data_IF_807184100541
#
_entry.id   IF_807184100541
#
_cell.length_a   1.000
_cell.length_b   1.000
_cell.length_c   1.000
_cell.angle_alpha   90.00
_cell.angle_beta   90.00
_cell.angle_gamma   90.00
#
_symmetry.space_group_name_H-M   'P 1'
#
loop_
_entity.id
_entity.type
_entity.pdbx_description
1 polymer ?
#
# COMPACT_ATOMS: atom_id res chain seq x y z
N UNK A 1 15.24 0.68 -3.24
CA UNK A 1 14.66 -0.45 -2.85
C UNK A 1 13.51 -0.53 -4.04
N UNK A 2 13.35 -1.61 -4.94
CA UNK A 2 12.43 -1.78 -5.66
C UNK A 2 11.50 -2.96 -5.26
N UNK A 3 10.06 -2.28 -4.65
CA UNK A 3 9.65 -3.39 -4.47
C UNK A 3 8.49 -4.19 -5.12
N UNK A 4 8.60 -5.39 -4.97
CA UNK A 4 7.65 -6.67 -5.34
C UNK A 4 6.05 -6.23 -5.03
N UNK A 5 5.05 -6.22 -5.65
CA UNK A 5 3.93 -6.63 -5.19
C UNK A 5 2.50 -7.80 -5.90
N UNK A 6 2.61 -8.69 -5.12
CA UNK A 6 2.24 -9.66 -5.69
C UNK A 6 0.60 -10.17 -5.37
N UNK A 7 -0.26 -9.72 -5.86
CA UNK A 7 -1.66 -10.00 -5.93
C UNK A 7 -2.51 -10.38 -7.23
N UNK A 8 -2.02 -11.53 -7.70
CA UNK A 8 -1.96 -12.19 -8.80
C UNK A 8 -1.50 -11.74 -10.73
N UNK A 9 -0.65 -10.75 -10.25
CA UNK A 9 -0.20 -10.15 -11.61
C UNK A 9 1.52 -9.98 -11.36
N UNK A 10 2.13 -10.03 -9.99
CA UNK A 10 3.76 -9.55 -9.77
C UNK A 10 4.16 -8.75 -9.83
N UNK A 11 3.30 -7.19 -9.68
CA UNK A 11 3.71 -5.84 -10.55
C UNK A 11 5.06 -5.36 -9.52
N UNK A 12 6.11 -4.86 -10.51
CA UNK A 12 7.24 -4.71 -9.47
C UNK A 12 7.24 -2.98 -10.13
N UNK A 13 7.23 -2.58 -8.87
CA UNK A 13 6.84 -1.13 -9.07
C UNK A 13 8.79 -0.78 -8.25
N UNK A 14 9.03 0.64 -8.52
CA UNK A 14 10.19 1.20 -8.04
C UNK A 14 9.76 2.41 -6.90
N UNK A 15 10.25 2.37 -6.01
CA UNK A 15 9.52 3.74 -4.83
C UNK A 15 10.84 4.78 -4.97
N UNK A 16 9.83 5.61 -5.52
CA UNK A 16 10.98 7.27 -5.67
C UNK A 16 10.81 7.83 -4.79
N UNK A 17 9.61 8.29 -4.08
CA UNK A 17 9.86 9.34 -2.71
C UNK A 17 9.03 9.19 -1.83
N UNK A 18 9.51 9.71 -0.88
CA UNK A 18 8.52 9.55 0.47
C UNK A 18 7.58 10.81 0.20
N UNK A 19 6.16 10.67 -0.42
CA UNK A 19 4.97 12.06 -0.39
C UNK A 19 4.22 11.85 0.77
N UNK A 20 4.55 11.30 2.02
CA UNK A 20 3.76 11.61 3.38
C UNK A 20 4.44 10.52 4.17
N UNK A 21 4.80 11.21 5.53
CA UNK A 21 4.95 10.53 6.58
C UNK A 21 4.34 11.38 8.01
N UNK A 22 3.58 10.08 8.68
CA UNK A 22 3.14 10.94 10.14
C UNK A 22 4.31 11.01 11.07
N UNK A 23 4.23 11.93 11.87
CA UNK A 23 5.56 11.72 13.21
C UNK A 23 4.87 10.86 14.26
N UNK A 24 3.80 10.26 14.45
CA UNK A 24 3.40 9.48 15.15
C UNK A 24 2.43 8.66 14.74
N UNK A 25 2.46 8.16 13.13
CA UNK A 25 1.53 7.15 12.53
C UNK A 25 2.36 5.65 11.83
N UNK A 26 1.52 4.42 12.38
CA UNK A 26 1.83 2.82 11.65
C UNK A 26 2.03 3.26 10.22
N UNK A 27 2.16 4.43 9.34
CA UNK A 27 2.39 4.16 8.23
C UNK A 27 2.85 4.69 7.18
N UNK A 28 3.72 4.69 5.88
CA UNK A 28 4.13 5.69 5.30
C UNK A 28 3.65 6.14 3.96
N UNK A 29 3.50 6.75 3.34
CA UNK A 29 3.29 6.88 1.81
C UNK A 29 4.38 7.32 0.65
N UNK A 30 4.16 6.30 -0.58
CA UNK A 30 5.97 6.27 -1.22
C UNK A 30 5.17 7.02 -2.44
N UNK A 31 5.17 7.95 -3.44
CA UNK A 31 5.69 7.66 -4.68
C UNK A 31 6.08 6.70 -5.01
N UNK A 32 5.38 5.77 -6.43
CA UNK A 32 5.98 4.58 -6.91
C UNK A 32 5.64 4.65 -8.25
N UNK A 33 6.83 4.28 -8.85
CA UNK A 33 6.75 4.42 -10.55
C UNK A 33 6.84 2.75 -11.01
N UNK A 34 5.78 2.43 -11.93
CA UNK A 34 5.70 1.05 -12.74
C UNK A 34 6.83 0.86 -14.06
N UNK A 35 7.07 0.08 -14.15
CA UNK A 35 8.02 -0.41 -15.25
C UNK A 35 6.63 -0.22 -16.95
N UNK A 36 5.41 0.54 -16.80
CA UNK A 36 4.22 0.61 -17.78
C UNK A 36 4.30 2.07 -17.79
N UNK A 37 5.15 2.80 -17.00
CA UNK A 37 5.34 4.62 -17.15
C UNK A 37 4.44 4.79 -15.75
N UNK A 38 3.60 4.45 -14.95
CA UNK A 38 2.67 4.65 -14.13
C UNK A 38 3.07 5.01 -13.00
N UNK A 39 2.39 6.22 -12.50
CA UNK A 39 2.55 7.17 -10.87
C UNK A 39 1.63 5.82 -10.48
N UNK A 40 1.78 5.70 -8.58
CA UNK A 40 1.23 5.43 -7.47
C UNK A 40 1.32 6.06 -6.41
N UNK A 41 0.45 5.76 -5.44
CA UNK A 41 0.92 5.71 -4.09
C UNK A 41 0.91 4.57 -3.45
N UNK A 42 2.63 4.44 -2.98
CA UNK A 42 2.38 2.74 -2.30
C UNK A 42 2.01 3.28 -0.46
N UNK A 43 1.61 2.72 -0.16
CA UNK A 43 1.36 2.91 1.28
C UNK A 43 1.97 1.77 1.73
N UNK A 44 2.61 2.01 2.84
CA UNK A 44 3.44 0.73 3.71
C UNK A 44 3.49 0.72 4.99
N UNK A 45 2.41 -0.30 6.08
CA UNK A 45 2.33 -0.09 7.03
C UNK A 45 2.72 -1.45 7.96
N UNK A 46 2.94 -1.26 9.43
CA UNK A 46 3.23 -2.69 9.95
C UNK A 46 2.78 -2.66 10.80
N UNK A 47 1.74 -4.18 10.89
CA UNK A 47 1.17 -4.40 12.21
C UNK A 47 1.71 -4.96 13.21
N UNK A 48 1.79 -5.45 14.64
CA UNK A 48 2.88 -6.32 15.63
C UNK A 48 1.69 -6.94 16.52
N UNK A 49 0.06 -6.56 16.25
CA UNK A 49 -0.98 -6.96 16.96
C UNK A 49 -1.59 -7.52 16.67
N UNK A 50 -2.97 -8.38 17.19
CA UNK A 50 -4.02 -8.61 15.68
C UNK A 50 -5.01 -7.87 16.02
N UNK A 51 -5.45 -6.43 16.33
CA UNK A 51 -6.39 -5.49 16.27
C UNK A 51 -5.41 -4.61 14.98
N UNK A 52 -4.28 -4.71 15.24
CA UNK A 52 -3.89 -3.63 13.39
C UNK A 52 -3.73 -4.25 12.96
N UNK A 53 -3.70 -5.77 12.90
CA UNK A 53 -3.72 -6.52 11.77
C UNK A 53 -5.19 -6.61 10.90
N UNK A 54 -5.68 -6.81 11.68
CA UNK A 54 -7.72 -6.41 11.50
C UNK A 54 -8.06 -5.43 10.75
N UNK A 55 -7.47 -4.59 11.62
CA UNK A 55 -8.03 -3.06 10.73
C UNK A 55 -7.17 -2.39 9.39
N UNK A 56 -5.90 -3.30 9.32
CA UNK A 56 -5.51 -2.93 8.24
C UNK A 56 -5.99 -4.17 6.78
N UNK A 57 -6.71 -5.07 6.92
CA UNK A 57 -7.28 -6.06 6.64
C UNK A 57 -8.49 -5.36 6.29
N UNK A 58 -9.60 -5.00 7.08
CA UNK A 58 -10.73 -4.30 6.80
C UNK A 58 -10.31 -2.66 5.65
N UNK A 59 -9.36 -2.50 6.12
CA UNK A 59 -9.14 -0.88 5.68
C UNK A 59 -8.99 -1.88 3.70
N UNK A 60 -8.04 -2.68 3.35
CA UNK A 60 -8.17 -3.11 1.88
C UNK A 60 -9.39 -3.67 1.59
N UNK A 61 -9.79 -4.56 2.70
CA UNK A 61 -11.09 -5.15 2.18
C UNK A 61 -12.01 -4.13 1.55
N UNK A 62 -12.23 -2.81 2.39
CA UNK A 62 -13.02 -1.46 1.75
C UNK A 62 -12.87 -1.18 0.94
N UNK A 63 -11.48 -0.88 0.50
CA UNK A 63 -11.10 -0.13 -0.33
C UNK A 63 -10.98 -0.94 -1.62
N UNK A 64 -11.04 -2.40 -1.46
CA UNK A 64 -11.32 -3.54 -3.22
C UNK A 64 -12.68 -3.07 -2.92
N UNK A 65 -13.57 -2.86 -2.57
CA UNK A 65 -15.51 -2.83 -2.36
C UNK A 65 -15.41 -2.00 -2.94
N UNK A 66 -15.08 -0.54 -2.52
CA UNK A 66 -15.39 0.68 -3.14
C UNK A 66 -14.57 1.35 -4.41
N UNK A 67 -13.54 0.39 -4.94
CA UNK A 67 -12.56 0.47 -5.84
C UNK A 67 -13.80 0.86 -6.87
N UNK A 68 -13.71 1.71 -7.81
CA UNK A 68 -14.98 1.84 -9.09
C UNK A 68 -15.79 3.01 -8.93
N UNK A 69 -16.17 3.90 -7.23
CA UNK A 69 -16.46 5.11 -8.05
C UNK A 69 -16.14 5.91 -7.73
N UNK A 70 -16.18 7.08 -8.49
CA UNK A 70 -15.56 8.10 -8.87
C UNK A 70 -14.81 9.32 -7.89
N UNK A 71 -15.52 9.32 -6.44
CA UNK A 71 -14.56 10.17 -5.36
C UNK A 71 -14.01 8.96 -4.70
N UNK A 72 -13.74 7.63 -5.14
CA UNK A 72 -12.67 7.13 -4.41
C UNK A 72 -11.67 6.54 -4.73
N UNK A 73 -10.48 6.52 -4.09
CA UNK A 73 -9.16 6.19 -4.69
C UNK A 73 -9.31 4.64 -5.36
N UNK A 74 -8.53 4.56 -6.51
CA UNK A 74 -9.05 3.06 -6.57
C UNK A 74 -7.65 2.34 -6.43
N UNK A 75 -8.23 1.27 -5.85
CA UNK A 75 -7.40 0.44 -5.26
C UNK A 75 -6.68 -0.27 -7.01
N UNK A 76 -4.99 -0.74 -7.00
CA UNK A 76 -4.33 -1.39 -7.61
C UNK A 76 -4.05 -2.87 -6.90
N UNK A 77 -3.47 -2.86 -6.06
CA UNK A 77 -3.02 -4.28 -5.31
C UNK A 77 -2.61 -3.98 -3.70
N UNK A 78 -2.36 -5.12 -2.95
CA UNK A 78 -1.69 -5.42 -1.87
C UNK A 78 -0.49 -6.07 -1.80
N UNK A 79 0.33 -6.27 -0.99
CA UNK A 79 0.46 -7.26 -0.67
C UNK A 79 1.09 -7.64 0.94
N UNK A 80 1.29 -8.78 1.65
CA UNK A 80 1.48 -8.80 2.99
C UNK A 80 2.93 -9.78 3.18
N UNK A 81 3.81 -9.14 3.96
CA UNK A 81 5.09 -10.00 4.45
C UNK A 81 5.31 -10.17 5.89
N UNK A 82 5.41 -11.40 6.47
CA UNK A 82 5.53 -11.93 7.91
C UNK A 82 6.46 -11.61 7.49
N UNK A 83 7.47 -10.86 8.84
CA UNK A 83 8.57 -10.08 9.08
C UNK A 83 9.13 -11.03 10.50
N UNK A 84 9.88 -11.42 10.76
CA UNK A 84 10.85 -12.40 11.50
C UNK A 84 10.62 -12.04 12.89
N UNK A 85 10.66 -10.70 12.99
CA UNK A 85 10.96 -10.02 14.82
C UNK A 85 10.28 -8.23 14.81
N UNK A 86 9.26 -8.32 13.66
CA UNK A 86 8.30 -7.14 13.45
C UNK A 86 7.61 -6.80 13.54
N UNK A 87 6.47 -8.25 13.57
CA UNK A 87 5.09 -8.09 12.90
C UNK A 87 4.88 -8.90 11.54
N UNK A 88 3.77 -8.25 10.88
CA UNK A 88 3.24 -8.06 9.50
C UNK A 88 3.14 -7.06 8.81
N UNK A 89 4.08 -6.76 7.77
CA UNK A 89 4.27 -5.85 6.99
C UNK A 89 3.12 -6.00 5.81
N UNK A 90 2.42 -5.08 6.05
CA UNK A 90 1.25 -4.55 4.86
C UNK A 90 2.00 -3.48 3.32
N UNK A 91 1.16 -3.81 2.34
CA UNK A 91 1.71 -2.73 1.16
C UNK A 91 0.62 -2.87 1.00
N UNK A 92 0.03 -1.94 0.42
CA UNK A 92 -1.26 -1.11 -0.41
C UNK A 92 -0.63 -0.29 -1.54
N UNK A 93 -1.21 -0.37 -2.75
CA UNK A 93 -0.85 0.14 -3.97
C UNK A 93 -2.24 0.39 -4.49
N UNK A 94 -2.51 2.39 -4.66
CA UNK A 94 -3.36 2.92 -5.06
C UNK A 94 -2.79 3.99 -6.30
N UNK A 95 -3.99 4.62 -6.75
CA UNK A 95 -3.58 5.38 -8.33
C UNK A 95 -3.00 6.72 -7.18
N UNK A 96 -2.00 7.49 -7.40
CA UNK A 96 -1.64 9.11 -7.03
C UNK A 96 -2.38 9.49 -7.31
N UNK A 97 -3.06 10.68 -6.45
CA UNK A 97 -3.86 11.86 -6.91
C UNK A 97 -2.59 13.10 -6.88
N UNK A 98 -2.81 13.96 -7.40
CA UNK A 98 -1.78 15.43 -7.57
C UNK A 98 -1.85 16.39 -6.51
N UNK A 99 -2.73 16.27 -5.79
CA UNK A 99 -2.96 16.83 -4.06
C UNK A 99 -3.61 17.72 -5.06
#
# INVERSE_FOLDING_TARGET
MSGLLADNNSRKVDVMALIWRRNRGFAIVFAAYDNSNKWYALKRQLAQDEDSMEAVLREIRILKELSGHPAVLRFIAAAQMKLPSAGVEFMLLTELCSG
#
